data_IF_827479421116
#
_entry.id   IF_827479421116
#
_cell.length_a   1.000
_cell.length_b   1.000
_cell.length_c   1.000
_cell.angle_alpha   90.00
_cell.angle_beta   90.00
_cell.angle_gamma   90.00
#
_symmetry.space_group_name_H-M   'P 1'
#
loop_
_entity.id
_entity.type
_entity.pdbx_description
1 polymer ?
#
# COMPACT_ATOMS: atom_id res chain seq x y z
N UNK A 1 -14.27 2.82 -15.39
CA UNK A 1 -13.04 3.35 -16.09
C UNK A 1 -13.18 4.61 -15.27
N UNK A 2 -13.53 5.26 -15.02
CA UNK A 2 -13.77 6.76 -14.11
C UNK A 2 -13.09 6.88 -12.96
N UNK A 3 -12.58 5.84 -12.01
CA UNK A 3 -12.06 6.61 -10.91
C UNK A 3 -11.26 5.56 -10.12
N UNK A 4 -9.71 5.21 -11.42
CA UNK A 4 -8.68 4.95 -11.01
C UNK A 4 -7.18 5.75 -10.72
N UNK A 5 -6.95 6.07 -9.00
CA UNK A 5 -6.43 6.91 -8.91
C UNK A 5 -4.87 5.95 -9.50
N UNK A 6 -4.56 6.86 -10.59
CA UNK A 6 -3.37 6.67 -11.16
C UNK A 6 -2.00 7.03 -10.75
N UNK A 7 -1.50 5.68 -10.00
CA UNK A 7 0.25 5.71 -9.02
C UNK A 7 1.10 5.89 -10.12
N UNK A 8 0.87 6.81 -11.19
CA UNK A 8 1.72 7.51 -12.41
C UNK A 8 2.89 8.30 -11.74
N UNK A 9 4.31 7.98 -11.83
CA UNK A 9 4.96 8.59 -11.33
C UNK A 9 5.42 8.92 -9.72
N UNK A 10 4.56 8.16 -9.09
CA UNK A 10 4.83 7.90 -7.36
C UNK A 10 5.70 6.99 -7.03
N UNK A 11 6.10 7.23 -5.87
CA UNK A 11 7.06 6.36 -5.19
C UNK A 11 5.84 5.72 -4.62
N UNK A 12 5.95 4.20 -4.83
CA UNK A 12 4.77 3.20 -4.23
C UNK A 12 5.65 2.19 -2.83
N UNK A 13 4.87 2.22 -2.13
CA UNK A 13 5.03 1.12 -0.55
C UNK A 13 4.45 1.62 0.61
N UNK A 14 5.00 1.11 1.53
CA UNK A 14 5.99 -0.13 1.72
C UNK A 14 5.77 -1.35 0.92
N UNK A 15 4.57 -1.87 0.48
CA UNK A 15 4.60 -3.21 -0.59
C UNK A 15 3.92 -2.70 -1.95
N UNK A 16 4.71 -2.97 -3.23
CA UNK A 16 4.05 -2.96 -4.30
C UNK A 16 2.75 -4.24 -4.56
N UNK A 17 2.05 -3.62 -5.25
CA UNK A 17 0.75 -4.92 -5.76
C UNK A 17 0.04 -5.28 -4.43
N UNK A 18 -0.58 -6.52 -4.61
CA UNK A 18 -1.67 -6.92 -3.78
C UNK A 18 -1.12 -7.23 -2.79
N UNK A 19 -1.82 -7.42 -1.39
CA UNK A 19 -1.14 -8.35 -0.25
C UNK A 19 -2.90 -9.27 -0.01
N UNK A 20 -2.93 -10.30 -0.50
CA UNK A 20 -3.88 -11.05 0.08
C UNK A 20 -4.76 -10.86 1.20
N UNK A 21 -5.79 -10.80 1.13
CA UNK A 21 -6.52 -10.27 2.55
C UNK A 21 -6.30 -9.24 3.37
N UNK A 22 -5.44 -8.78 2.68
CA UNK A 22 -4.68 -7.39 3.89
C UNK A 22 -3.83 -8.11 4.67
N UNK A 23 -3.57 -8.99 4.45
CA UNK A 23 -3.02 -9.67 6.20
C UNK A 23 -1.71 -10.06 5.25
N UNK A 24 -0.25 -10.34 6.41
CA UNK A 24 0.57 -11.34 6.37
C UNK A 24 1.19 -12.01 7.44
N UNK A 25 2.33 -12.79 7.78
CA UNK A 25 2.66 -13.19 8.67
C UNK A 25 4.06 -13.23 8.97
N UNK A 26 4.85 -12.37 10.16
CA UNK A 26 6.45 -12.51 10.13
C UNK A 26 6.74 -12.88 11.35
N UNK A 27 7.43 -14.40 11.67
CA UNK A 27 7.49 -14.62 12.48
C UNK A 27 6.77 -15.44 13.58
N UNK A 28 5.58 -15.35 12.96
CA UNK A 28 4.33 -16.02 13.80
C UNK A 28 3.63 -15.04 14.63
N UNK A 29 3.73 -13.64 13.78
CA UNK A 29 3.20 -12.35 14.19
C UNK A 29 1.88 -12.15 12.81
N UNK A 30 1.01 -12.04 13.43
CA UNK A 30 -0.08 -11.91 11.74
C UNK A 30 -0.40 -10.48 11.90
N UNK A 31 0.31 -9.55 10.93
CA UNK A 31 -0.29 -8.08 10.77
C UNK A 31 -1.17 -7.96 9.91
N UNK A 32 -2.40 -7.07 10.10
CA UNK A 32 -3.77 -6.62 9.16
C UNK A 32 -3.49 -5.36 8.72
N UNK A 33 -3.63 -4.86 7.67
CA UNK A 33 -3.02 -3.84 7.02
C UNK A 33 -4.97 -3.30 6.59
N UNK A 34 -4.40 -2.11 6.09
CA UNK A 34 -6.38 -1.35 5.37
C UNK A 34 -6.49 -2.31 4.10
N UNK A 35 -7.68 -2.37 3.95
CA UNK A 35 -8.19 -3.01 2.38
C UNK A 35 -8.84 -1.95 1.78
N UNK A 36 -7.78 -1.35 0.71
CA UNK A 36 -8.52 -0.73 -0.40
C UNK A 36 -8.72 -1.16 -1.73
N UNK A 37 -8.32 -2.37 -1.90
CA UNK A 37 -8.89 -3.32 -3.22
C UNK A 37 -9.61 -4.37 -2.74
N UNK A 38 -11.28 -4.34 -2.07
CA UNK A 38 -11.62 -5.67 -1.50
C UNK A 38 -11.11 -7.18 -2.25
N UNK A 39 -10.49 -8.11 -1.98
CA UNK A 39 -10.62 -8.41 -0.44
C UNK A 39 -8.94 -8.15 0.19
N UNK A 40 -8.32 -6.83 -0.60
CA UNK A 40 -6.94 -6.95 -1.03
C UNK A 40 -6.43 -5.71 -0.36
N UNK A 41 -4.97 -5.55 0.27
CA UNK A 41 -4.44 -4.22 0.32
C UNK A 41 -3.82 -4.36 -0.88
N UNK A 42 -3.86 -3.12 -2.11
CA UNK A 42 -2.78 -2.65 -2.86
C UNK A 42 -2.02 -1.63 -2.37
N UNK A 43 -0.77 -1.68 -3.20
CA UNK A 43 -0.05 -0.73 -2.67
C UNK A 43 0.30 0.08 -1.79
N UNK A 44 0.43 -0.74 -0.47
CA UNK A 44 0.29 -0.05 0.74
C UNK A 44 -0.88 0.26 1.48
N UNK A 45 -2.15 0.42 0.95
CA UNK A 45 -2.89 1.01 1.91
C UNK A 45 -3.05 2.25 1.67
N UNK A 46 -3.65 2.69 2.45
CA UNK A 46 -4.70 4.32 2.20
C UNK A 46 -3.38 5.53 2.59
N UNK A 47 -2.32 4.38 3.17
CA UNK A 47 -1.07 5.10 3.87
C UNK A 47 -0.22 4.85 2.88
N UNK A 48 -0.17 5.30 1.56
CA UNK A 48 0.73 4.62 0.65
C UNK A 48 2.25 5.68 0.50
N UNK A 49 3.27 5.79 -0.08
CA UNK A 49 4.20 6.78 -0.16
C UNK A 49 3.99 7.62 -1.38
N UNK A 50 2.65 7.31 -2.01
CA UNK A 50 2.41 8.17 -2.94
C UNK A 50 1.58 9.26 -2.96
N UNK A 51 1.18 9.12 -1.45
CA UNK A 51 0.03 9.72 -0.15
C UNK A 51 0.77 10.64 0.44
N UNK A 52 1.89 10.56 0.64
CA UNK A 52 2.77 11.86 1.86
C UNK A 52 3.67 12.57 1.31
N UNK A 53 4.11 13.93 1.88
CA UNK A 53 5.44 14.62 1.94
C UNK A 53 6.58 13.45 2.07
N UNK A 54 7.63 13.36 0.88
CA UNK A 54 8.61 12.52 1.64
C UNK A 54 9.61 13.18 2.24
N UNK A 55 10.69 13.40 3.03
CA UNK A 55 11.78 14.20 3.44
C UNK A 55 12.92 14.18 2.75
N UNK A 56 13.74 14.49 2.50
CA UNK A 56 15.00 14.46 1.68
C UNK A 56 16.15 14.80 2.32
N UNK A 57 17.09 14.39 3.04
CA UNK A 57 17.85 14.81 4.09
C UNK A 57 19.15 14.39 3.09
N UNK A 58 20.40 15.26 3.09
CA UNK A 58 21.86 14.83 3.04
C UNK A 58 22.96 14.83 4.19
#
# INVERSE_FOLDING_TARGET
YEDQDLYIGGIIGRVTNRIANGQFTIDGTTYKLDVNSDPNTLHGGFNCFDKVCINISF
#
